data_IF_457646347976
#
_entry.id   IF_457646347976
#
_cell.length_a   1.000
_cell.length_b   1.000
_cell.length_c   1.000
_cell.angle_alpha   90.00
_cell.angle_beta   90.00
_cell.angle_gamma   90.00
#
_symmetry.space_group_name_H-M   'P 1'
#
loop_
_entity.id
_entity.type
_entity.pdbx_description
1 polymer ?
#
# COMPACT_ATOMS: atom_id res chain seq x y z
N UNK A 1 -6.87 -11.34 5.09
CA UNK A 1 -6.14 -11.16 4.14
C UNK A 1 -5.83 -9.61 3.97
N UNK A 2 -4.57 -9.42 3.91
CA UNK A 2 -3.76 -7.72 4.72
C UNK A 2 -3.80 -7.59 3.44
N UNK A 3 -4.42 -6.04 3.89
CA UNK A 3 -4.54 -5.26 2.81
C UNK A 3 -3.55 -4.26 1.87
N UNK A 4 -2.52 -4.39 2.95
CA UNK A 4 -1.45 -3.51 2.27
C UNK A 4 -0.38 -4.80 2.32
N UNK A 5 0.35 -5.10 1.12
CA UNK A 5 0.86 -6.66 1.17
C UNK A 5 2.43 -5.97 0.41
N UNK A 6 3.34 -6.34 0.92
CA UNK A 6 5.14 -6.13 0.44
C UNK A 6 5.75 -7.11 0.24
N UNK A 7 6.24 -6.82 -1.06
CA UNK A 7 6.94 -8.13 -1.64
C UNK A 7 8.23 -7.53 -2.12
N UNK A 8 9.92 -8.44 -2.22
CA UNK A 8 10.41 -7.72 -2.45
C UNK A 8 11.85 -8.91 -3.37
N UNK A 9 11.70 -8.27 -4.40
CA UNK A 9 12.47 -9.22 -5.38
C UNK A 9 13.72 -8.24 -6.04
N UNK A 10 15.30 -8.80 -6.01
CA UNK A 10 15.46 -8.12 -6.84
C UNK A 10 15.72 -6.62 -6.57
N UNK A 11 16.14 -6.48 -5.44
CA UNK A 11 16.12 -5.12 -4.92
C UNK A 11 15.07 -4.11 -5.04
N UNK A 12 13.81 -4.46 -5.54
CA UNK A 12 12.79 -4.11 -5.95
C UNK A 12 11.27 -4.02 -4.57
N UNK A 13 11.20 -3.15 -3.82
CA UNK A 13 10.22 -3.26 -3.43
C UNK A 13 8.99 -3.03 -4.08
N UNK A 14 7.58 -4.01 -3.54
CA UNK A 14 6.40 -3.88 -4.38
C UNK A 14 5.61 -3.48 -3.27
N UNK A 15 4.62 -2.33 -3.38
CA UNK A 15 3.75 -2.27 -2.06
C UNK A 15 2.42 -2.23 -2.77
N UNK A 16 1.72 -3.43 -3.03
CA UNK A 16 0.01 -3.65 -2.97
C UNK A 16 -0.83 -3.02 -1.86
N UNK A 17 -1.73 -2.25 -2.70
CA UNK A 17 -2.62 -2.11 -2.22
C UNK A 17 -4.04 -3.11 -2.74
N UNK A 18 -4.63 -3.83 -1.64
CA UNK A 18 -5.07 -5.11 -1.74
C UNK A 18 -6.58 -4.73 -1.52
N UNK A 19 -7.37 -3.78 -2.13
CA UNK A 19 -8.33 -3.84 -1.77
C UNK A 19 -9.73 -3.49 -3.02
N UNK A 20 -9.74 -4.83 -3.53
CA UNK A 20 -10.55 -4.90 -4.88
C UNK A 20 -11.58 -4.67 -5.08
N UNK A 21 -12.36 -5.16 -4.21
CA UNK A 21 -14.11 -4.66 -4.20
C UNK A 21 -14.33 -3.40 -3.94
N UNK A 22 -13.76 -2.76 -3.52
CA UNK A 22 -13.82 -1.11 -2.94
C UNK A 22 -12.57 -0.36 -3.65
N UNK A 23 -12.14 -0.64 -4.81
CA UNK A 23 -11.36 -0.17 -5.92
C UNK A 23 -10.32 0.41 -4.87
N UNK A 24 -9.88 -0.75 -4.31
CA UNK A 24 -8.25 -0.23 -3.44
C UNK A 24 -8.34 1.20 -2.52
N UNK A 25 -9.64 1.31 -2.33
CA UNK A 25 -9.98 3.05 -1.54
C UNK A 25 -9.38 2.45 -0.13
N UNK A 26 -8.44 3.45 0.40
CA UNK A 26 -7.65 3.46 1.59
C UNK A 26 -7.86 3.90 2.98
N UNK A 27 -8.05 2.72 4.05
CA UNK A 27 -8.46 3.32 5.44
C UNK A 27 -7.49 3.83 6.05
N UNK A 28 -8.03 4.75 7.23
CA UNK A 28 -7.46 5.41 8.32
C UNK A 28 -6.08 4.30 8.43
N UNK A 29 -6.38 3.53 9.01
CA UNK A 29 -5.60 2.05 9.37
C UNK A 29 -4.33 1.71 8.10
N UNK A 30 -4.37 1.93 6.70
CA UNK A 30 -4.22 1.30 5.44
C UNK A 30 -2.84 2.94 5.48
N UNK A 31 -3.74 3.79 5.83
CA UNK A 31 -2.37 4.93 5.60
C UNK A 31 -1.43 4.75 6.43
N UNK A 32 -2.11 4.61 8.12
CA UNK A 32 -0.61 4.09 8.88
C UNK A 32 -0.02 3.54 8.65
N UNK A 33 -0.12 2.15 8.13
CA UNK A 33 0.38 0.95 7.71
C UNK A 33 1.52 1.47 6.66
N UNK A 34 0.96 2.27 5.75
CA UNK A 34 1.70 2.54 4.37
C UNK A 34 3.00 3.24 5.01
N UNK A 35 2.24 4.32 5.90
CA UNK A 35 3.43 5.16 6.45
C UNK A 35 4.63 4.46 7.09
N UNK A 36 4.51 3.20 8.21
CA UNK A 36 5.12 2.78 8.50
C UNK A 36 5.91 1.49 7.34
N UNK A 37 5.90 1.13 6.38
CA UNK A 37 6.01 0.35 5.76
C UNK A 37 7.28 1.11 4.68
N UNK A 38 6.97 2.91 4.48
CA UNK A 38 7.45 3.93 3.43
C UNK A 38 9.06 4.28 4.21
N UNK A 39 8.67 4.12 5.80
CA UNK A 39 9.62 4.23 6.59
C UNK A 39 10.58 3.24 6.53
N UNK A 40 10.03 1.75 7.04
CA UNK A 40 11.40 1.12 6.62
C UNK A 40 11.75 0.68 5.43
N UNK A 41 10.73 0.84 4.35
CA UNK A 41 11.89 0.62 3.28
C UNK A 41 13.17 1.82 3.29
N UNK A 42 12.73 2.86 3.58
CA UNK A 42 13.57 4.03 3.63
C UNK A 42 15.16 3.74 4.21
N UNK A 43 15.21 2.87 5.13
CA UNK A 43 15.98 2.40 6.19
C UNK A 43 16.59 1.31 5.95
N UNK A 44 16.06 0.44 4.15
CA UNK A 44 16.97 -0.72 4.01
C UNK A 44 18.17 -0.70 2.69
N UNK A 45 19.51 -1.02 2.93
CA UNK A 45 20.04 -0.60 2.41
C UNK A 45 19.95 -1.80 0.98
N UNK A 46 19.04 -2.66 0.98
CA UNK A 46 18.75 -3.39 -0.16
C UNK A 46 17.78 -3.13 -1.29
N UNK A 47 16.95 -1.77 -0.79
CA UNK A 47 16.01 -1.63 -1.54
C UNK A 47 16.49 -0.18 -2.27
N UNK A 48 16.23 -0.07 -3.89
CA UNK A 48 16.56 0.36 -5.16
C UNK A 48 15.44 1.12 -5.56
N UNK A 49 14.23 0.38 -5.43
CA UNK A 49 13.14 1.08 -6.37
C UNK A 49 11.99 0.74 -5.30
N UNK A 50 11.07 1.44 -5.29
CA UNK A 50 9.79 0.94 -4.71
C UNK A 50 8.60 1.55 -5.79
N UNK A 51 7.54 0.20 -5.77
CA UNK A 51 6.78 0.28 -6.82
C UNK A 51 5.31 0.15 -5.53
N UNK A 52 4.56 1.23 -6.52
CA UNK A 52 2.98 0.91 -5.34
C UNK A 52 2.34 0.46 -6.74
N UNK A 53 1.13 -0.54 -6.36
CA UNK A 53 0.14 -0.99 -7.12
C UNK A 53 -1.00 -1.04 -6.52
N UNK A 54 -2.07 -1.69 -7.49
CA UNK A 54 -3.19 -2.06 -6.89
C UNK A 54 -3.52 -3.26 -7.21
N UNK A 55 -4.10 -4.33 -6.17
CA UNK A 55 -4.80 -5.37 -6.98
C UNK A 55 -6.16 -5.13 -7.62
N UNK A 56 -6.37 -6.24 -8.69
CA UNK A 56 -7.23 -6.10 -9.57
C UNK A 56 -7.21 -5.43 -10.76
N UNK A 57 -8.16 -4.58 -11.31
CA UNK A 57 -8.28 -3.36 -12.76
C UNK A 57 -8.25 -2.04 -11.92
N UNK A 58 -7.85 -1.63 -10.69
CA UNK A 58 -7.74 -0.30 -10.19
C UNK A 58 -6.90 -0.32 -9.52
N UNK A 59 -5.95 1.22 -9.53
CA UNK A 59 -4.72 1.19 -8.66
C UNK A 59 -5.35 1.43 -7.02
N UNK A 60 -6.00 2.84 -7.36
CA UNK A 60 -6.52 3.22 -5.92
C UNK A 60 -7.53 4.48 -6.10
N UNK A 61 -9.01 4.45 -5.48
CA UNK A 61 -10.38 5.13 -5.91
C UNK A 61 -9.56 6.37 -5.18
N UNK A 62 -8.49 6.06 -3.80
CA UNK A 62 -8.59 7.24 -3.12
C UNK A 62 -9.11 7.10 -1.58
N UNK A 63 -8.98 8.06 -0.96
CA UNK A 63 -9.30 8.01 1.03
C UNK A 63 -10.81 7.27 0.87
N UNK A 64 -10.56 6.02 1.24
CA UNK A 64 -11.99 5.69 2.38
C UNK A 64 -12.72 7.16 3.35
N UNK A 65 -13.92 7.33 2.48
CA UNK A 65 -14.48 8.43 3.47
C UNK A 65 -15.57 8.08 4.65
N UNK A 66 -15.68 6.57 4.77
CA UNK A 66 -16.38 6.17 5.51
C UNK A 66 -16.01 5.98 7.02
N UNK A 67 -14.67 6.26 7.27
CA UNK A 67 -14.00 6.51 8.53
C UNK A 67 -13.78 7.76 8.64
N UNK A 68 -14.00 8.68 8.03
CA UNK A 68 -13.51 10.06 8.18
C UNK A 68 -14.59 11.00 7.83
N UNK A 69 -15.83 10.12 8.70
CA UNK A 69 -17.14 10.81 8.51
C UNK A 69 -17.44 11.15 9.79
N UNK A 70 -16.46 11.28 10.76
CA UNK A 70 -17.39 10.92 12.25
C UNK A 70 -16.90 12.81 12.92
#
# INVERSE_FOLDING_TARGET
>A
MEEIQLTLEENIATVTINRPSVKNAITSEMWDELQRTFIELGYRDDVRAVIVTGAGDDFCSGADVSGMAS
#
